data_IF_131917512158
#
_entry.id   IF_131917512158
#
_cell.length_a   1.000
_cell.length_b   1.000
_cell.length_c   1.000
_cell.angle_alpha   90.00
_cell.angle_beta   90.00
_cell.angle_gamma   90.00
#
_symmetry.space_group_name_H-M   'P 1'
#
loop_
_entity.id
_entity.type
_entity.pdbx_description
1 polymer ?
#
# COMPACT_ATOMS: atom_id res chain seq x y z
N UNK A 1 47.26 35.23 60.24
CA UNK A 1 46.04 34.78 60.48
C UNK A 1 45.35 33.65 59.94
N UNK A 2 44.78 33.10 61.14
CA UNK A 2 43.48 31.55 60.95
C UNK A 2 43.12 31.12 59.28
N UNK A 3 44.34 29.93 59.30
CA UNK A 3 43.31 28.35 58.88
C UNK A 3 42.08 28.33 58.93
N UNK A 4 41.26 27.96 58.11
CA UNK A 4 39.75 27.35 57.92
C UNK A 4 40.20 25.87 57.27
N UNK A 5 39.41 24.76 58.33
CA UNK A 5 40.24 23.15 57.95
C UNK A 5 38.66 22.39 57.23
N UNK A 6 38.97 21.44 56.82
CA UNK A 6 38.14 20.27 56.45
C UNK A 6 37.23 20.29 55.17
N UNK A 7 36.59 19.02 55.14
CA UNK A 7 36.95 17.68 54.81
C UNK A 7 36.19 16.97 53.71
N UNK A 8 36.79 15.91 53.69
CA UNK A 8 36.93 14.66 52.54
C UNK A 8 34.76 14.44 52.61
N UNK A 9 34.72 13.62 51.65
CA UNK A 9 34.29 12.35 50.95
C UNK A 9 32.89 12.73 51.23
N UNK A 10 32.52 12.57 49.77
CA UNK A 10 31.13 11.82 49.63
C UNK A 10 30.95 11.23 48.23
N UNK A 11 30.48 10.11 47.83
CA UNK A 11 30.72 9.55 46.42
C UNK A 11 29.00 9.54 45.91
N UNK A 12 29.19 10.43 44.55
CA UNK A 12 27.78 10.35 44.05
C UNK A 12 27.83 9.10 43.08
N UNK A 13 26.61 8.65 43.26
CA UNK A 13 25.84 7.31 42.57
C UNK A 13 25.39 7.99 41.49
N UNK A 14 25.35 7.25 40.48
CA UNK A 14 25.14 7.65 39.04
C UNK A 14 23.58 6.83 39.29
N UNK A 15 22.39 7.93 38.85
CA UNK A 15 21.16 7.26 38.74
C UNK A 15 21.41 6.44 37.34
N UNK A 16 20.34 5.08 38.03
CA UNK A 16 19.57 4.40 36.92
C UNK A 16 18.16 4.98 36.33
N UNK A 17 18.49 4.42 34.67
CA UNK A 17 17.75 4.93 33.54
C UNK A 17 16.51 3.85 34.17
N UNK A 18 15.71 3.61 34.21
CA UNK A 18 14.48 2.89 34.98
C UNK A 18 13.74 2.70 33.70
N UNK A 19 13.74 1.58 33.06
CA UNK A 19 13.01 1.01 32.00
C UNK A 19 11.38 1.90 31.83
N UNK A 20 11.02 2.41 31.21
CA UNK A 20 9.45 2.71 30.82
C UNK A 20 8.17 1.55 30.73
N UNK A 21 7.67 0.96 31.24
CA UNK A 21 7.30 -0.40 31.00
C UNK A 21 5.66 0.94 30.59
N UNK A 22 4.93 0.96 29.01
CA UNK A 22 3.75 1.29 28.71
C UNK A 22 3.14 0.78 29.92
N UNK A 23 2.31 1.72 30.72
CA UNK A 23 0.90 1.15 31.34
C UNK A 23 -0.26 1.54 30.71
N UNK A 24 -0.62 0.65 29.98
CA UNK A 24 -2.00 0.61 29.35
C UNK A 24 -3.07 1.24 30.14
N UNK A 25 -3.59 2.15 29.92
CA UNK A 25 -4.48 2.88 30.98
C UNK A 25 -5.72 2.65 30.19
N UNK A 26 -6.42 1.76 31.18
CA UNK A 26 -7.87 0.73 30.93
C UNK A 26 -8.71 2.04 31.68
N UNK A 27 -9.38 2.97 30.90
CA UNK A 27 -10.77 3.56 31.37
C UNK A 27 -12.04 3.27 30.86
N UNK A 28 -12.31 2.13 32.27
CA UNK A 28 -13.45 1.69 31.43
C UNK A 28 -14.33 2.63 32.65
N UNK A 29 -15.06 3.55 31.63
CA UNK A 29 -16.44 4.20 32.66
C UNK A 29 -17.43 3.09 32.65
N UNK A 30 -18.04 3.46 33.68
CA UNK A 30 -19.15 2.26 34.37
C UNK A 30 -20.60 2.21 33.19
N UNK A 31 -20.82 0.91 33.21
CA UNK A 31 -22.16 0.61 32.85
C UNK A 31 -22.33 -0.39 33.66
N UNK A 32 -23.39 -0.57 34.13
CA UNK A 32 -23.85 -1.29 35.09
C UNK A 32 -25.42 -2.56 33.89
N UNK A 33 -25.27 -3.80 34.73
CA UNK A 33 -26.64 -4.38 34.80
C UNK A 33 -26.72 -5.49 33.54
N UNK A 34 -25.63 -6.69 34.54
CA UNK A 34 -25.72 -8.28 33.86
C UNK A 34 -25.58 -8.72 32.67
N UNK A 35 -24.01 -8.78 32.22
CA UNK A 35 -24.22 -10.09 31.58
C UNK A 35 -22.71 -11.21 31.87
N UNK A 36 -23.58 -12.28 32.59
CA UNK A 36 -22.28 -12.92 33.28
C UNK A 36 -21.73 -13.90 32.18
N UNK A 37 -20.79 -12.98 31.31
CA UNK A 37 -20.36 -14.20 29.71
C UNK A 37 -18.84 -13.36 29.46
N UNK A 38 -18.29 -14.17 29.51
CA UNK A 38 -16.83 -13.57 28.85
C UNK A 38 -17.02 -12.59 28.12
N UNK A 39 -16.01 -11.57 28.04
CA UNK A 39 -16.33 -10.19 27.38
C UNK A 39 -15.18 -10.90 25.39
N UNK A 40 -16.50 -10.25 24.83
CA UNK A 40 -15.98 -10.90 23.38
C UNK A 40 -14.16 -10.93 22.71
N UNK A 41 -13.25 -10.13 22.93
CA UNK A 41 -11.56 -10.45 23.18
C UNK A 41 -11.37 -11.33 23.85
N UNK A 42 -11.96 -12.26 24.73
CA UNK A 42 -11.46 -13.22 25.38
C UNK A 42 -12.12 -14.48 25.18
N UNK A 43 -13.23 -14.25 24.55
CA UNK A 43 -13.87 -15.37 23.48
C UNK A 43 -12.45 -15.74 22.10
N UNK A 44 -12.64 -14.52 21.63
CA UNK A 44 -11.44 -14.63 20.05
C UNK A 44 -10.38 -15.28 20.92
N UNK A 45 -9.49 -14.91 21.86
CA UNK A 45 -8.52 -15.47 22.49
C UNK A 45 -8.26 -17.15 22.78
N UNK A 46 -9.89 -17.75 22.95
CA UNK A 46 -10.12 -19.21 23.09
C UNK A 46 -9.61 -20.16 21.74
N UNK A 47 -9.34 -19.14 20.75
CA UNK A 47 -9.05 -19.56 19.55
C UNK A 47 -7.36 -20.48 19.39
N UNK A 48 -6.72 -19.71 20.17
CA UNK A 48 -5.50 -19.58 20.78
C UNK A 48 -4.82 -20.67 21.45
N UNK A 49 -5.92 -21.53 22.25
CA UNK A 49 -6.36 -22.62 23.13
C UNK A 49 -6.84 -23.97 22.61
N UNK A 50 -5.69 -25.14 22.68
CA UNK A 50 -6.23 -26.37 22.31
C UNK A 50 -7.19 -26.80 23.61
N UNK A 51 -8.45 -27.12 23.01
CA UNK A 51 -9.38 -28.12 23.78
C UNK A 51 -8.88 -29.30 24.91
N UNK A 52 -9.50 -29.57 25.43
CA UNK A 52 -9.60 -31.09 26.13
C UNK A 52 -9.24 -32.33 25.13
N UNK A 53 -9.77 -32.36 24.24
CA UNK A 53 -9.53 -33.32 23.02
C UNK A 53 -8.11 -32.60 21.69
N UNK A 54 -7.75 -31.43 22.32
CA UNK A 54 -6.59 -31.00 21.84
C UNK A 54 -6.94 -30.36 20.25
N UNK A 55 -8.11 -29.81 20.23
CA UNK A 55 -8.39 -29.30 18.71
C UNK A 55 -8.70 -27.76 19.13
N UNK A 56 -8.94 -26.99 18.38
CA UNK A 56 -8.80 -25.89 18.40
C UNK A 56 -10.50 -25.34 18.26
N UNK A 57 -10.84 -24.85 19.86
CA UNK A 57 -12.39 -24.10 19.95
C UNK A 57 -13.43 -23.24 19.06
N UNK A 58 -13.14 -23.57 17.82
CA UNK A 58 -13.72 -22.70 16.18
C UNK A 58 -15.21 -22.10 16.69
N UNK A 59 -16.11 -22.86 17.36
CA UNK A 59 -17.51 -22.15 18.04
C UNK A 59 -17.26 -21.06 19.25
N UNK A 60 -15.65 -20.83 19.44
CA UNK A 60 -15.47 -19.42 20.50
C UNK A 60 -15.49 -18.47 19.68
N UNK A 61 -15.07 -18.42 18.35
CA UNK A 61 -15.16 -17.38 17.61
C UNK A 61 -16.10 -16.41 16.74
N UNK A 62 -17.40 -17.50 16.70
CA UNK A 62 -18.86 -17.22 16.69
C UNK A 62 -19.82 -16.43 17.51
N UNK A 63 -19.44 -17.13 18.60
CA UNK A 63 -19.46 -16.71 19.94
C UNK A 63 -19.17 -15.32 20.40
N UNK A 64 -17.58 -15.00 19.98
CA UNK A 64 -17.30 -13.85 19.99
C UNK A 64 -17.78 -12.73 19.16
N UNK A 65 -18.26 -13.40 18.10
CA UNK A 65 -18.81 -11.97 17.05
C UNK A 65 -19.85 -11.87 17.48
N UNK A 66 -20.55 -12.90 18.03
CA UNK A 66 -22.07 -12.17 18.54
C UNK A 66 -22.12 -11.46 19.71
N UNK A 67 -21.53 -12.01 20.49
CA UNK A 67 -20.80 -11.03 22.10
C UNK A 67 -20.24 -9.47 21.45
N UNK A 68 -19.60 -9.43 20.10
CA UNK A 68 -19.10 -8.05 20.08
C UNK A 68 -20.61 -7.66 19.52
N UNK A 69 -21.34 -8.01 18.54
CA UNK A 69 -22.53 -7.29 18.27
C UNK A 69 -23.84 -6.83 19.76
N UNK A 70 -23.60 -7.97 20.68
CA UNK A 70 -24.58 -7.52 21.32
C UNK A 70 -23.87 -6.54 22.46
N UNK A 71 -22.49 -6.42 23.22
CA UNK A 71 -21.85 -5.47 24.04
C UNK A 71 -21.23 -4.37 22.74
N UNK A 72 -20.93 -3.93 22.53
CA UNK A 72 -20.26 -2.97 21.49
C UNK A 72 -21.32 -2.68 20.51
N UNK A 73 -21.32 -3.51 19.27
CA UNK A 73 -22.10 -2.24 18.12
C UNK A 73 -23.60 -2.07 17.88
N UNK A 74 -24.34 -3.04 18.47
CA UNK A 74 -26.03 -2.42 18.63
C UNK A 74 -26.09 -1.44 19.71
N UNK A 75 -24.92 -1.39 20.52
CA UNK A 75 -25.51 -0.30 21.76
C UNK A 75 -25.26 1.16 20.99
N UNK A 76 -23.95 0.97 20.14
CA UNK A 76 -23.25 2.74 19.47
C UNK A 76 -23.65 2.52 18.22
N UNK A 77 -24.77 1.89 17.50
CA UNK A 77 -25.31 2.25 16.00
C UNK A 77 -26.30 2.82 16.53
N UNK A 78 -26.33 4.12 15.24
CA UNK A 78 -27.70 5.05 15.58
C UNK A 78 -29.06 4.82 15.22
N UNK A 79 -29.82 4.82 15.75
CA UNK A 79 -31.34 4.36 15.87
C UNK A 79 -32.02 5.59 14.82
N UNK A 80 -32.47 5.14 13.85
CA UNK A 80 -33.23 6.12 13.28
C UNK A 80 -34.91 5.25 13.12
N UNK A 81 -36.23 5.83 12.94
CA UNK A 81 -37.42 5.60 12.85
C UNK A 81 -37.79 5.20 11.46
N UNK A 82 -37.16 5.35 10.80
CA UNK A 82 -37.61 5.75 9.35
C UNK A 82 -35.87 5.48 8.19
N UNK A 83 -35.89 5.24 7.18
CA UNK A 83 -35.09 4.66 6.78
C UNK A 83 -35.08 6.13 5.47
N UNK A 84 -36.15 7.43 5.48
CA UNK A 84 -36.52 8.18 4.98
C UNK A 84 -35.34 8.99 6.03
N UNK A 85 -36.15 9.29 7.13
CA UNK A 85 -35.08 10.12 8.32
C UNK A 85 -33.42 9.98 8.49
N UNK A 86 -33.15 8.68 7.78
CA UNK A 86 -31.65 8.21 7.88
C UNK A 86 -31.15 9.15 6.87
N UNK A 87 -31.67 8.64 5.44
CA UNK A 87 -31.02 8.99 4.16
C UNK A 87 -31.11 10.46 4.42
N UNK A 88 -32.09 11.09 4.96
CA UNK A 88 -32.04 13.22 5.06
C UNK A 88 -30.91 13.12 5.91
N UNK A 89 -31.35 12.64 6.95
CA UNK A 89 -30.16 12.99 8.04
C UNK A 89 -28.30 12.68 7.54
N UNK A 90 -28.14 11.87 7.04
CA UNK A 90 -27.20 11.44 5.89
C UNK A 90 -26.70 12.67 5.23
N UNK A 91 -27.38 13.33 4.34
CA UNK A 91 -27.30 14.05 3.10
C UNK A 91 -26.92 15.25 3.74
N UNK A 92 -27.98 15.85 4.68
CA UNK A 92 -28.08 17.09 5.57
C UNK A 92 -26.56 17.63 6.37
N UNK A 93 -26.18 16.13 6.79
CA UNK A 93 -25.00 16.44 7.56
C UNK A 93 -23.61 16.02 7.12
N UNK A 94 -23.78 15.79 5.88
CA UNK A 94 -22.61 15.94 4.98
C UNK A 94 -21.77 14.62 4.90
N UNK A 95 -22.56 13.57 5.40
CA UNK A 95 -22.10 12.41 5.58
C UNK A 95 -22.13 11.29 3.98
N UNK A 96 -23.34 11.17 3.21
CA UNK A 96 -23.80 10.83 2.57
C UNK A 96 -23.30 11.58 0.90
N UNK A 97 -23.27 11.78 -0.09
CA UNK A 97 -23.70 12.40 -1.57
C UNK A 97 -24.94 12.05 -1.68
N UNK A 98 -25.36 13.28 -1.72
CA UNK A 98 -26.90 13.39 -1.97
C UNK A 98 -26.96 13.40 -3.94
N UNK A 99 -25.82 13.12 -4.66
CA UNK A 99 -26.22 13.71 -6.01
C UNK A 99 -25.85 12.21 -6.14
N UNK A 100 -25.92 11.45 -5.80
CA UNK A 100 -25.43 9.45 -5.67
C UNK A 100 -27.19 9.04 -5.55
N UNK A 101 -28.10 9.74 -4.61
CA UNK A 101 -29.28 8.91 -3.93
C UNK A 101 -29.84 9.77 -4.88
N UNK A 102 -29.93 10.84 -5.32
CA UNK A 102 -30.83 11.84 -6.58
C UNK A 102 -31.10 11.28 -7.87
N UNK A 103 -30.51 10.16 -7.95
CA UNK A 103 -30.42 9.77 -9.57
C UNK A 103 -31.21 8.29 -9.48
N UNK A 104 -31.61 8.15 -8.00
CA UNK A 104 -33.03 6.93 -8.03
C UNK A 104 -34.27 7.49 -7.43
N UNK A 105 -35.13 6.50 -7.46
CA UNK A 105 -36.62 7.11 -6.56
C UNK A 105 -36.03 6.03 -5.16
N UNK A 106 -36.65 7.12 -4.26
CA UNK A 106 -36.87 6.39 -2.80
C UNK A 106 -37.51 5.22 -2.26
N UNK A 107 -38.54 4.98 -3.35
CA UNK A 107 -38.91 3.44 -3.30
C UNK A 107 -38.36 2.52 -3.97
N UNK A 108 -37.48 2.78 -4.97
CA UNK A 108 -36.28 1.65 -5.42
C UNK A 108 -35.13 2.00 -4.55
N UNK A 109 -34.79 2.55 -3.82
CA UNK A 109 -33.89 2.59 -2.57
C UNK A 109 -34.29 1.87 -1.21
N UNK A 110 -35.44 2.36 -0.87
CA UNK A 110 -35.99 1.62 0.14
C UNK A 110 -36.39 -0.33 -0.44
N UNK A 111 -36.62 -0.27 -1.40
CA UNK A 111 -36.46 -1.94 -2.08
C UNK A 111 -35.39 -2.46 -1.77
N UNK A 112 -34.27 -2.13 -2.40
CA UNK A 112 -33.03 -2.79 -2.22
C UNK A 112 -32.15 -2.56 -0.95
N UNK A 113 -32.47 -1.52 0.29
CA UNK A 113 -32.21 -2.13 1.37
C UNK A 113 -33.06 -3.01 2.09
N UNK A 114 -34.49 -2.88 1.78
CA UNK A 114 -34.96 -4.19 2.28
C UNK A 114 -34.76 -5.56 1.40
N UNK A 115 -34.12 -5.66 0.34
CA UNK A 115 -33.34 -6.90 -0.12
C UNK A 115 -31.98 -7.42 0.35
N UNK A 116 -31.30 -5.97 0.50
CA UNK A 116 -29.64 -6.58 1.50
C UNK A 116 -30.32 -6.90 2.88
N UNK A 117 -30.60 -6.60 3.57
CA UNK A 117 -31.32 -6.81 4.94
C UNK A 117 -32.22 -7.92 4.53
N UNK A 118 -32.33 -8.34 3.79
CA UNK A 118 -33.29 -9.61 3.93
C UNK A 118 -32.86 -10.87 3.80
N UNK A 119 -31.54 -10.93 3.09
CA UNK A 119 -30.43 -11.48 3.19
C UNK A 119 -30.04 -12.26 4.42
N UNK A 120 -30.22 -11.57 5.68
CA UNK A 120 -29.66 -11.39 6.93
C UNK A 120 -28.79 -11.99 7.30
N UNK A 121 -27.52 -11.38 6.22
CA UNK A 121 -25.85 -11.34 6.34
C UNK A 121 -25.13 -11.55 7.89
N UNK A 122 -24.54 -12.60 8.26
CA UNK A 122 -23.75 -12.57 9.38
C UNK A 122 -22.51 -12.74 9.32
N UNK A 123 -21.49 -11.60 9.86
CA UNK A 123 -20.12 -12.04 10.06
C UNK A 123 -19.27 -13.04 10.04
N UNK A 124 -18.92 -13.99 9.39
CA UNK A 124 -18.49 -15.53 9.49
C UNK A 124 -17.63 -15.61 11.34
N UNK A 125 -16.65 -14.36 10.76
CA UNK A 125 -15.74 -14.69 11.87
C UNK A 125 -15.93 -13.15 12.67
N UNK A 126 -15.56 -12.96 14.36
CA UNK A 126 -15.18 -12.04 14.92
C UNK A 126 -14.48 -10.79 14.53
N UNK A 127 -12.91 -11.68 13.82
CA UNK A 127 -12.12 -10.55 12.93
C UNK A 127 -12.66 -9.80 12.18
N UNK A 128 -14.22 -10.51 10.77
CA UNK A 128 -14.44 -9.64 10.17
C UNK A 128 -15.81 -8.47 10.42
N UNK A 129 -16.04 -8.84 11.14
CA UNK A 129 -16.91 -8.00 12.35
C UNK A 129 -16.32 -6.60 12.67
N UNK A 130 -15.41 -7.04 13.41
CA UNK A 130 -14.39 -6.01 14.49
C UNK A 130 -13.76 -5.14 13.20
N UNK A 131 -12.77 -5.60 12.09
CA UNK A 131 -12.18 -5.09 10.91
C UNK A 131 -13.17 -4.31 10.45
N UNK A 132 -14.44 -4.89 10.25
CA UNK A 132 -15.55 -4.21 9.84
C UNK A 132 -16.06 -2.66 10.52
N UNK A 133 -16.25 -2.54 11.13
CA UNK A 133 -16.48 -1.68 12.28
C UNK A 133 -15.22 -0.64 12.71
N UNK A 134 -14.51 -1.34 12.61
CA UNK A 134 -13.37 -0.25 13.03
C UNK A 134 -12.48 0.42 11.79
N UNK A 135 -12.83 0.09 10.67
CA UNK A 135 -12.21 0.23 9.74
C UNK A 135 -12.92 1.13 8.46
N UNK A 136 -13.92 0.43 8.35
CA UNK A 136 -14.65 0.50 7.02
C UNK A 136 -16.08 1.43 7.11
N UNK A 137 -16.87 1.11 8.56
CA UNK A 137 -17.92 1.29 8.36
C UNK A 137 -18.35 3.00 8.66
N UNK A 138 -19.39 3.80 8.17
CA UNK A 138 -19.34 5.13 8.29
C UNK A 138 -19.48 5.62 9.97
N UNK A 139 -19.29 6.61 10.61
CA UNK A 139 -19.00 6.85 11.86
C UNK A 139 -19.58 8.39 11.80
N UNK A 140 -19.68 8.81 13.17
CA UNK A 140 -20.17 10.17 12.73
C UNK A 140 -18.80 10.63 13.44
N UNK A 141 -19.09 12.35 12.68
CA UNK A 141 -17.80 13.21 12.88
C UNK A 141 -16.87 13.14 14.14
N UNK A 142 -17.64 12.67 15.42
CA UNK A 142 -16.48 12.88 15.97
C UNK A 142 -16.02 11.06 16.88
N UNK A 143 -16.19 10.75 16.08
CA UNK A 143 -15.75 8.72 15.86
C UNK A 143 -16.54 7.97 16.77
N UNK A 144 -17.26 8.32 17.79
CA UNK A 144 -18.46 7.71 18.60
C UNK A 144 -19.17 6.88 18.55
N UNK A 145 -20.29 6.90 17.34
CA UNK A 145 -21.35 6.43 16.85
C UNK A 145 -21.20 5.52 15.41
N UNK A 146 -21.69 4.34 15.48
CA UNK A 146 -21.94 4.03 14.05
C UNK A 146 -23.19 4.64 13.27
N UNK A 147 -22.73 4.40 12.14
CA UNK A 147 -24.00 5.26 11.07
C UNK A 147 -24.19 3.97 10.36
N UNK A 148 -23.80 3.25 9.28
CA UNK A 148 -23.64 1.90 8.62
C UNK A 148 -23.62 0.92 9.46
N UNK A 149 -24.73 -0.23 9.25
CA UNK A 149 -24.19 -1.65 8.99
C UNK A 149 -23.95 -1.88 7.59
N UNK A 150 -23.15 -3.81 7.24
CA UNK A 150 -22.68 -3.95 6.92
C UNK A 150 -23.63 -4.00 5.04
N UNK A 151 -24.96 -3.93 5.40
CA UNK A 151 -25.88 -4.09 4.42
C UNK A 151 -26.25 -2.39 3.73
N UNK A 152 -26.29 -1.17 4.61
CA UNK A 152 -26.30 -0.18 4.23
C UNK A 152 -24.85 -0.08 3.56
N UNK A 153 -24.03 -0.44 3.74
CA UNK A 153 -22.51 0.37 3.10
C UNK A 153 -22.71 -0.52 1.45
N UNK A 154 -22.85 -1.97 1.94
CA UNK A 154 -22.99 -2.30 0.28
C UNK A 154 -23.99 -1.72 -0.64
N UNK A 155 -25.43 -1.37 0.30
CA UNK A 155 -26.60 -0.79 -0.69
C UNK A 155 -25.92 0.72 -1.66
N UNK A 156 -25.14 1.67 -0.23
CA UNK A 156 -24.63 2.44 -0.74
C UNK A 156 -23.52 2.47 -2.03
N UNK A 157 -22.51 1.45 -1.93
CA UNK A 157 -21.49 1.36 -3.00
C UNK A 157 -22.46 0.58 -4.26
N UNK A 158 -23.22 -0.28 -4.45
CA UNK A 158 -24.06 -0.66 -5.33
C UNK A 158 -24.51 0.67 -6.13
N UNK A 159 -25.60 1.42 -5.29
CA UNK A 159 -25.94 2.66 -5.69
C UNK A 159 -24.71 3.60 -6.47
N UNK A 160 -24.00 4.15 -5.96
CA UNK A 160 -22.21 4.48 -6.56
C UNK A 160 -22.39 4.19 -7.72
N UNK A 161 -22.01 3.19 -7.70
CA UNK A 161 -21.77 2.20 -8.94
C UNK A 161 -22.13 2.02 -9.95
N UNK A 162 -23.62 1.80 -9.80
CA UNK A 162 -24.80 1.64 -10.93
C UNK A 162 -24.89 2.49 -11.59
N UNK A 163 -24.83 3.92 -10.70
CA UNK A 163 -24.96 5.20 -11.95
C UNK A 163 -26.41 5.34 -12.42
N UNK A 164 -27.43 5.50 -11.54
CA UNK A 164 -28.76 5.24 -12.16
C UNK A 164 -29.54 4.29 -12.77
N UNK A 165 -28.44 2.93 -12.92
CA UNK A 165 -28.93 1.82 -13.18
C UNK A 165 -29.13 0.91 -11.77
N UNK A 166 -30.36 0.82 -12.18
CA UNK A 166 -31.62 -0.45 -10.90
C UNK A 166 -31.18 -1.56 -11.17
N UNK A 167 -30.89 -2.49 -12.31
CA UNK A 167 -30.86 -3.08 -12.58
C UNK A 167 -29.55 -3.90 -12.02
N UNK A 168 -28.50 -3.13 -12.34
CA UNK A 168 -27.35 -3.26 -11.82
C UNK A 168 -26.71 -2.90 -10.63
N UNK A 169 -27.50 -2.15 -9.79
CA UNK A 169 -27.44 -1.61 -8.30
C UNK A 169 -27.64 -2.98 -7.54
N UNK A 170 -29.37 -3.58 -8.12
CA UNK A 170 -29.59 -4.75 -7.39
C UNK A 170 -28.51 -5.94 -7.75
N UNK A 171 -28.01 -5.87 -8.73
CA UNK A 171 -26.86 -7.63 -9.17
C UNK A 171 -26.07 -6.93 -8.12
N UNK A 172 -25.18 -5.92 -7.87
CA UNK A 172 -23.90 -5.42 -7.18
C UNK A 172 -24.51 -5.66 -5.73
N UNK A 173 -25.77 -5.18 -5.36
CA UNK A 173 -26.06 -5.86 -3.38
C UNK A 173 -25.89 -7.37 -3.67
N UNK A 174 -26.26 -8.24 -4.73
CA UNK A 174 -26.56 -9.45 -4.37
C UNK A 174 -25.38 -10.29 -4.67
N UNK A 175 -24.53 -9.97 -5.07
CA UNK A 175 -23.10 -10.45 -5.64
C UNK A 175 -21.69 -10.14 -4.05
N UNK A 176 -22.02 -8.65 -3.97
CA UNK A 176 -21.75 -8.61 -2.64
C UNK A 176 -22.03 -9.02 -1.40
N UNK A 177 -23.43 -9.20 -1.09
CA UNK A 177 -23.75 -9.72 0.18
C UNK A 177 -23.82 -11.17 0.40
N UNK A 178 -23.82 -11.98 -1.09
CA UNK A 178 -23.60 -12.92 -0.75
C UNK A 178 -21.76 -13.97 -1.17
N UNK A 179 -21.53 -12.89 -0.78
CA UNK A 179 -19.77 -12.86 -0.98
C UNK A 179 -18.98 -13.51 -1.91
N UNK A 180 -19.83 -13.24 -3.28
CA UNK A 180 -19.20 -13.26 -4.46
C UNK A 180 -18.44 -12.20 -5.30
N UNK A 181 -18.50 -11.00 -4.85
CA UNK A 181 -18.00 -10.07 -5.58
C UNK A 181 -17.36 -9.13 -3.75
N UNK A 182 -15.93 -8.91 -3.81
CA UNK A 182 -15.54 -7.70 -2.82
C UNK A 182 -15.43 -6.94 -3.68
N UNK A 183 -15.40 -5.29 -3.90
CA UNK A 183 -14.62 -4.63 -4.37
C UNK A 183 -13.79 -4.10 -3.49
N UNK A 184 -12.51 -3.58 -4.35
CA UNK A 184 -11.30 -2.94 -3.69
C UNK A 184 -11.36 -2.01 -2.64
N UNK A 185 -10.79 -2.26 -1.54
CA UNK A 185 -10.81 -1.38 -0.13
C UNK A 185 -11.16 0.34 -0.36
N UNK A 186 -10.34 0.93 -1.72
CA UNK A 186 -10.59 2.45 -2.10
C UNK A 186 -11.88 2.51 -2.36
N UNK A 187 -12.92 1.57 -3.22
CA UNK A 187 -14.26 1.58 -3.72
C UNK A 187 -14.99 1.32 -2.53
N UNK A 188 -14.84 0.64 -1.85
CA UNK A 188 -15.60 -0.29 -0.71
C UNK A 188 -15.99 0.93 0.37
N UNK A 189 -14.53 1.30 0.59
CA UNK A 189 -14.68 2.07 1.86
C UNK A 189 -15.03 3.92 1.43
N UNK A 190 -15.28 4.17 0.33
CA UNK A 190 -15.43 5.52 -0.13
C UNK A 190 -16.77 5.83 -1.32
N UNK A 191 -17.24 5.17 -1.73
CA UNK A 191 -17.97 5.19 -2.37
C UNK A 191 -19.12 5.56 -1.63
N UNK A 192 -20.22 6.89 -2.60
CA UNK A 192 -21.23 7.48 -1.59
C UNK A 192 -21.25 8.09 -0.78
N UNK A 193 -19.73 8.44 -0.09
CA UNK A 193 -19.77 9.35 1.16
C UNK A 193 -19.11 10.87 0.70
N UNK A 194 -19.85 11.50 1.82
CA UNK A 194 -19.29 12.65 1.18
C UNK A 194 -17.96 13.08 1.40
N UNK A 195 -17.35 12.71 2.17
CA UNK A 195 -16.17 12.98 2.88
C UNK A 195 -15.50 11.95 2.02
N UNK A 196 -14.80 11.68 1.43
CA UNK A 196 -14.49 11.07 0.78
C UNK A 196 -12.97 10.69 0.26
N UNK A 197 -11.69 9.54 0.24
CA UNK A 197 -10.89 9.85 -0.76
C UNK A 197 -11.20 9.11 -2.32
N UNK A 198 -10.73 8.98 -2.83
CA UNK A 198 -10.78 9.06 -4.61
C UNK A 198 -10.64 7.12 -4.23
N UNK A 199 -11.63 6.53 -5.43
CA UNK A 199 -12.22 5.21 -5.48
C UNK A 199 -11.19 4.27 -5.93
N UNK A 200 -10.04 5.06 -6.54
CA UNK A 200 -8.92 4.61 -6.90
C UNK A 200 -7.74 4.58 -6.23
N UNK A 201 -6.96 3.64 -6.04
CA UNK A 201 -5.67 4.13 -5.15
C UNK A 201 -4.54 3.66 -5.46
N UNK A 202 -4.28 3.04 -6.50
CA UNK A 202 -2.98 2.25 -7.26
C UNK A 202 -2.45 2.93 -8.21
N UNK A 203 -0.93 3.17 -8.51
CA UNK A 203 -0.83 4.29 -9.69
C UNK A 203 0.81 3.87 -9.97
N UNK A 204 0.89 3.82 -11.30
CA UNK A 204 2.54 3.24 -11.90
C UNK A 204 2.64 4.70 -12.63
N UNK A 205 3.91 5.18 -12.68
CA UNK A 205 4.10 6.46 -13.06
C UNK A 205 5.53 6.62 -13.91
N UNK A 206 5.69 6.66 -14.94
CA UNK A 206 7.10 6.37 -15.74
C UNK A 206 7.89 7.94 -15.88
N UNK A 207 9.12 7.79 -15.60
CA UNK A 207 10.20 9.18 -15.69
C UNK A 207 10.44 8.83 -16.75
N UNK A 208 10.86 10.07 -17.41
CA UNK A 208 11.54 10.28 -18.13
C UNK A 208 12.92 11.66 -17.93
N UNK A 209 14.22 11.07 -18.51
CA UNK A 209 15.71 11.43 -18.20
C UNK A 209 15.75 12.93 -18.38
N UNK A 210 15.18 13.75 -17.11
CA UNK A 210 15.13 15.67 -17.39
C UNK A 210 14.07 15.70 -16.26
N UNK A 211 14.76 17.12 -15.96
CA UNK A 211 14.57 17.50 -14.63
C UNK A 211 13.40 18.19 -14.58
N UNK A 212 12.49 18.24 -15.59
CA UNK A 212 10.99 18.05 -15.81
C UNK A 212 10.04 17.13 -14.97
N UNK A 213 10.62 16.28 -15.87
CA UNK A 213 9.82 14.97 -15.48
C UNK A 213 10.12 14.24 -13.86
N UNK A 214 11.26 14.53 -13.40
CA UNK A 214 11.37 14.26 -12.16
C UNK A 214 10.44 15.12 -11.10
N UNK A 215 10.32 16.58 -11.76
CA UNK A 215 9.92 17.15 -10.71
C UNK A 215 8.34 17.35 -11.01
N UNK A 216 7.83 16.90 -11.63
CA UNK A 216 6.71 16.21 -11.65
C UNK A 216 6.49 15.04 -11.39
N UNK A 217 6.78 14.29 -11.46
CA UNK A 217 7.03 12.86 -10.00
C UNK A 217 6.91 13.16 -9.28
N UNK A 218 7.68 13.79 -8.55
CA UNK A 218 7.62 14.25 -7.28
C UNK A 218 6.32 15.29 -6.61
N UNK A 219 5.80 16.25 -7.85
CA UNK A 219 4.42 16.41 -7.66
C UNK A 219 3.73 15.31 -7.33
N UNK A 220 3.55 14.12 -8.04
CA UNK A 220 2.81 13.51 -7.98
C UNK A 220 2.76 12.75 -7.40
N UNK A 221 3.70 12.44 -6.50
CA UNK A 221 4.09 11.13 -5.55
C UNK A 221 3.10 11.87 -4.14
N UNK A 222 3.56 13.14 -4.13
CA UNK A 222 2.76 14.40 -2.84
C UNK A 222 1.31 14.38 -3.25
N UNK A 223 0.87 14.36 -4.70
CA UNK A 223 -0.60 14.91 -4.42
C UNK A 223 -1.67 13.10 -4.04
N UNK A 224 -1.26 11.88 -5.34
CA UNK A 224 -1.38 10.47 -4.92
C UNK A 224 -1.58 10.46 -3.56
N UNK A 225 -0.30 10.15 -2.97
CA UNK A 225 0.03 9.91 -1.69
C UNK A 225 -0.93 10.50 -0.61
N UNK A 226 -1.54 12.05 -0.86
CA UNK A 226 -2.39 12.69 0.08
C UNK A 226 -3.68 11.86 0.46
N UNK A 227 -4.37 11.48 -0.96
CA UNK A 227 -5.01 11.12 -1.24
C UNK A 227 -5.48 8.91 -1.03
N UNK A 228 -3.87 9.00 -0.15
CA UNK A 228 -4.11 7.35 0.30
C UNK A 228 -3.43 6.45 -1.05
N UNK A 229 -3.25 7.18 -1.95
CA UNK A 229 -2.37 6.36 -3.24
C UNK A 229 -1.27 5.63 -3.12
N UNK A 230 -0.94 4.26 -3.26
CA UNK A 230 0.20 3.53 -3.67
C UNK A 230 0.58 3.94 -4.81
N UNK A 231 2.19 4.26 -5.20
CA UNK A 231 2.04 4.98 -6.34
C UNK A 231 4.02 4.01 -6.56
N UNK A 232 3.89 3.42 -8.05
CA UNK A 232 5.02 3.08 -8.15
C UNK A 232 5.81 3.93 -9.29
N UNK A 233 6.86 4.17 -9.00
CA UNK A 233 7.97 4.74 -10.43
C UNK A 233 8.82 3.93 -11.15
N UNK A 234 9.03 3.85 -12.37
CA UNK A 234 10.09 3.31 -13.14
C UNK A 234 11.00 4.01 -13.45
N UNK A 235 12.33 4.31 -12.88
CA UNK A 235 13.59 4.75 -12.81
C UNK A 235 14.47 4.44 -14.21
N UNK A 236 13.95 3.07 -14.83
CA UNK A 236 15.14 2.76 -15.88
C UNK A 236 15.45 3.79 -16.88
N UNK A 237 14.85 4.57 -17.36
CA UNK A 237 14.92 5.82 -18.01
C UNK A 237 16.16 6.37 -17.68
N UNK A 238 16.11 7.15 -16.38
CA UNK A 238 17.03 8.26 -16.08
C UNK A 238 18.55 7.96 -15.75
N UNK A 239 19.19 8.89 -16.37
CA UNK A 239 20.70 8.46 -16.40
C UNK A 239 21.54 8.19 -15.35
N UNK A 240 22.27 7.03 -15.63
CA UNK A 240 23.36 6.44 -14.41
C UNK A 240 24.22 7.35 -13.91
N UNK A 241 25.13 6.65 -12.83
CA UNK A 241 25.60 7.68 -11.51
C UNK A 241 26.70 7.84 -12.97
N UNK A 242 27.55 9.35 -12.40
CA UNK A 242 28.48 9.63 -13.54
C UNK A 242 28.35 9.98 -15.19
N UNK A 243 27.20 9.90 -15.54
CA UNK A 243 26.57 10.06 -16.88
C UNK A 243 27.01 11.75 -17.25
N UNK A 244 27.33 12.26 -18.32
CA UNK A 244 27.34 13.81 -18.43
C UNK A 244 25.98 14.44 -18.48
N UNK A 245 26.23 15.33 -18.05
CA UNK A 245 25.11 16.34 -18.20
C UNK A 245 25.51 18.03 -19.04
N UNK A 246 24.79 18.28 -19.74
CA UNK A 246 25.33 19.05 -21.07
C UNK A 246 26.86 19.01 -20.82
N UNK A 247 26.69 17.58 -21.74
CA UNK A 247 28.14 17.40 -22.30
C UNK A 247 29.37 17.09 -21.50
N UNK A 248 29.19 17.79 -19.97
CA UNK A 248 30.46 17.85 -18.82
C UNK A 248 30.25 16.35 -18.55
N UNK A 249 31.98 15.60 -18.51
CA UNK A 249 31.28 14.17 -17.85
C UNK A 249 31.19 14.06 -16.72
N UNK A 250 31.07 13.06 -16.21
CA UNK A 250 30.86 12.95 -14.31
C UNK A 250 30.30 13.83 -13.80
N UNK A 251 28.89 14.01 -14.11
CA UNK A 251 27.94 15.11 -13.75
C UNK A 251 26.46 14.61 -12.71
N UNK A 252 26.18 13.40 -13.47
CA UNK A 252 24.68 12.56 -13.01
C UNK A 252 25.18 11.98 -11.49
N UNK A 253 24.27 12.18 -10.89
CA UNK A 253 24.37 11.56 -9.30
C UNK A 253 23.50 10.17 -9.56
N UNK A 254 22.65 9.78 -10.85
CA UNK A 254 22.24 8.49 -10.74
C UNK A 254 20.95 8.80 -10.35
N UNK A 255 20.25 7.29 -10.32
CA UNK A 255 19.12 7.21 -9.24
C UNK A 255 18.32 7.60 -8.05
N UNK A 256 19.30 7.24 -7.03
CA UNK A 256 19.34 7.21 -5.46
C UNK A 256 19.13 8.24 -5.18
N UNK A 257 19.54 9.80 -5.26
CA UNK A 257 18.98 11.23 -4.96
C UNK A 257 17.61 11.49 -5.45
N UNK A 258 17.31 10.67 -6.49
CA UNK A 258 15.54 10.87 -6.65
C UNK A 258 15.14 9.35 -6.26
N UNK A 259 15.46 9.11 -5.62
CA UNK A 259 14.93 7.97 -4.44
C UNK A 259 14.64 8.22 -3.10
N UNK A 260 15.53 9.27 -3.09
CA UNK A 260 15.50 10.09 -1.55
C UNK A 260 14.44 11.16 -1.41
N UNK A 261 14.45 11.91 -2.73
CA UNK A 261 13.06 12.63 -2.70
C UNK A 261 11.87 12.03 -2.69
N UNK A 262 11.08 10.79 -3.24
CA UNK A 262 10.31 10.26 -3.22
C UNK A 262 10.24 9.57 -1.45
N UNK A 263 11.13 9.18 -1.39
CA UNK A 263 10.95 8.84 0.05
C UNK A 263 10.18 9.50 0.90
N UNK A 264 10.66 10.43 0.78
CA UNK A 264 10.67 12.09 2.04
C UNK A 264 9.31 12.61 1.50
N UNK A 265 8.72 12.44 -0.05
CA UNK A 265 7.22 12.75 -0.41
C UNK A 265 6.40 11.84 0.22
N UNK A 266 6.91 10.58 0.20
CA UNK A 266 5.79 9.66 0.88
C UNK A 266 5.52 9.67 1.98
N UNK A 267 6.75 10.02 2.84
CA UNK A 267 6.96 10.37 4.62
C UNK A 267 6.13 11.44 4.60
N UNK A 268 6.25 12.55 3.73
CA UNK A 268 5.32 14.03 4.17
C UNK A 268 3.93 13.76 4.12
N UNK A 269 3.91 12.99 2.93
CA UNK A 269 2.34 13.21 2.31
C UNK A 269 1.39 11.85 3.15
N UNK A 270 1.26 11.87 4.20
CA UNK A 270 0.27 10.47 4.73
C UNK A 270 -0.84 10.48 5.13
N UNK A 271 -1.86 9.82 4.94
CA UNK A 271 -3.33 10.09 4.59
C UNK A 271 -3.83 10.59 6.26
N UNK A 272 -4.10 11.76 6.21
CA UNK A 272 -3.86 12.34 7.72
C UNK A 272 -4.06 11.60 8.52
N UNK A 273 -2.97 10.92 9.09
CA UNK A 273 -2.46 9.86 9.84
C UNK A 273 -3.19 8.60 9.97
N UNK A 274 -4.05 8.02 9.08
CA UNK A 274 -4.71 6.74 8.97
C UNK A 274 -3.38 6.03 8.32
N UNK A 275 -2.53 6.18 7.82
CA UNK A 275 -1.52 5.08 6.81
C UNK A 275 -0.26 6.00 6.51
N UNK A 276 0.72 5.46 6.75
CA UNK A 276 2.04 6.10 5.99
C UNK A 276 1.82 5.84 4.26
N UNK A 277 2.32 7.03 3.65
CA UNK A 277 2.08 6.71 2.08
C UNK A 277 3.09 5.82 1.90
N UNK A 278 2.82 5.16 0.49
CA UNK A 278 3.29 3.70 0.31
C UNK A 278 3.70 4.06 -1.24
N UNK A 279 5.17 3.99 -1.09
CA UNK A 279 5.99 3.98 -2.99
C UNK A 279 6.67 2.80 -2.89
N UNK A 280 6.26 2.50 -4.62
CA UNK A 280 7.72 1.22 -5.07
C UNK A 280 8.38 2.17 -6.27
N UNK A 281 10.03 1.73 -6.09
CA UNK A 281 10.83 2.06 -7.70
C UNK A 281 11.12 0.46 -8.13
N UNK A 282 10.94 0.60 -9.64
CA UNK A 282 11.06 -0.33 -10.76
C UNK A 282 12.64 0.29 -11.56
N UNK A 283 13.49 -0.75 -11.19
CA UNK A 283 14.93 -0.89 -12.29
C UNK A 283 15.18 -1.71 -13.03
N UNK A 284 15.55 -1.42 -14.34
CA UNK A 284 15.95 -2.53 -14.80
C UNK A 284 17.20 -3.40 -14.60
N UNK A 285 17.18 -4.46 -14.75
CA UNK A 285 18.34 -5.58 -14.23
C UNK A 285 19.58 -4.76 -15.22
N UNK A 286 19.77 -4.59 -15.94
CA UNK A 286 21.16 -4.22 -16.77
C UNK A 286 21.43 -2.72 -16.61
N UNK A 287 20.96 -2.16 -15.90
CA UNK A 287 20.97 -0.34 -15.69
C UNK A 287 22.01 -0.31 -14.99
N UNK A 288 23.18 0.24 -15.67
CA UNK A 288 24.22 0.32 -14.42
C UNK A 288 24.17 0.81 -12.94
N UNK A 289 23.50 1.50 -12.35
CA UNK A 289 23.28 1.92 -11.10
C UNK A 289 22.59 0.74 -10.58
N UNK A 290 22.18 -0.59 -10.82
CA UNK A 290 21.73 -1.55 -10.08
C UNK A 290 22.30 -1.84 -9.08
N UNK A 291 23.39 -2.37 -8.87
CA UNK A 291 24.19 -2.79 -7.54
C UNK A 291 23.83 -2.06 -6.70
N UNK A 292 23.91 0.46 -6.71
CA UNK A 292 23.56 0.92 -5.86
C UNK A 292 22.40 0.84 -5.36
N UNK A 293 21.30 0.54 -6.29
CA UNK A 293 20.17 0.46 -6.27
C UNK A 293 19.56 -0.53 -5.39
N UNK A 294 20.12 -1.50 -5.41
CA UNK A 294 20.26 -2.97 -4.47
C UNK A 294 21.01 -2.41 -2.99
N UNK A 295 21.67 -1.91 -3.10
CA UNK A 295 22.48 -1.36 -1.60
C UNK A 295 21.82 -0.54 -0.82
N UNK A 296 20.91 -0.13 -1.24
CA UNK A 296 19.77 1.32 -0.75
C UNK A 296 18.98 0.25 0.59
N UNK A 297 18.78 -0.80 0.42
CA UNK A 297 17.88 -1.44 1.19
C UNK A 297 19.01 -2.33 2.73
N UNK A 298 20.34 -2.65 2.35
CA UNK A 298 21.06 -2.95 3.04
C UNK A 298 20.90 -2.48 4.89
N UNK A 299 21.11 -3.07 5.90
CA UNK A 299 20.74 -2.02 6.94
C UNK A 299 22.06 -1.55 7.50
N UNK A 300 23.27 -1.88 6.98
CA UNK A 300 24.79 -1.17 7.32
C UNK A 300 25.04 -0.23 6.32
N UNK A 301 24.10 0.14 5.08
CA UNK A 301 24.55 1.01 4.13
C UNK A 301 24.41 2.35 5.00
N UNK A 302 25.57 3.13 4.59
CA UNK A 302 25.70 5.20 4.66
C UNK A 302 24.27 5.92 4.73
N UNK A 303 23.56 6.56 4.96
CA UNK A 303 22.52 6.81 6.08
C UNK A 303 21.89 7.65 4.84
N UNK A 304 23.38 8.21 4.05
CA UNK A 304 22.72 9.25 2.90
C UNK A 304 22.08 8.21 1.87
N UNK A 305 22.38 7.08 1.81
CA UNK A 305 22.02 6.38 0.65
C UNK A 305 20.90 5.39 0.86
N UNK A 306 20.86 5.23 2.25
CA UNK A 306 20.29 4.06 3.00
C UNK A 306 18.19 4.85 2.60
N UNK A 307 17.43 3.72 2.11
CA UNK A 307 16.17 4.09 1.68
C UNK A 307 15.03 3.32 2.68
N UNK A 308 14.43 3.37 3.81
CA UNK A 308 14.26 2.83 4.56
C UNK A 308 12.71 2.57 3.99
N UNK A 309 11.83 3.56 3.46
CA UNK A 309 10.57 2.99 3.45
C UNK A 309 9.97 2.58 1.85
N UNK A 310 10.60 3.14 0.97
CA UNK A 310 10.20 2.26 -0.49
C UNK A 310 10.61 1.32 -0.99
N UNK A 311 9.48 0.28 -1.28
CA UNK A 311 9.65 -0.69 -2.00
C UNK A 311 10.74 -0.97 -3.19
N UNK A 312 11.53 -1.95 -3.07
CA UNK A 312 12.06 -2.05 -4.64
C UNK A 312 11.44 -3.51 -5.66
N UNK A 313 11.63 -2.55 -6.91
CA UNK A 313 11.22 -3.77 -7.95
C UNK A 313 12.64 -3.81 -8.80
N UNK A 314 12.48 -5.10 -9.66
CA UNK A 314 13.64 -5.18 -10.74
C UNK A 314 13.04 -6.35 -11.69
N UNK A 315 13.21 -5.48 -13.01
CA UNK A 315 12.63 -6.31 -14.13
C UNK A 315 14.46 -6.83 -14.45
N UNK A 316 13.71 -7.88 -14.84
CA UNK A 316 14.61 -9.20 -15.32
C UNK A 316 14.62 -9.41 -16.57
N UNK A 317 15.31 -9.29 -17.56
CA UNK A 317 15.05 -10.11 -19.06
C UNK A 317 15.63 -11.46 -19.05
N UNK A 318 14.94 -12.67 -19.79
CA UNK A 318 15.90 -13.86 -20.11
C UNK A 318 17.37 -14.12 -20.00
N UNK A 319 17.87 -13.11 -20.94
CA UNK A 319 19.52 -13.31 -21.09
C UNK A 319 19.97 -12.50 -19.63
N UNK A 320 19.36 -11.98 -18.60
CA UNK A 320 19.99 -12.09 -17.76
C UNK A 320 20.12 -13.44 -16.87
N UNK A 321 19.36 -14.20 -17.14
CA UNK A 321 19.04 -15.90 -16.75
C UNK A 321 20.53 -16.60 -17.62
N UNK A 322 19.97 -16.71 -18.59
CA UNK A 322 21.25 -17.06 -19.81
C UNK A 322 22.60 -17.00 -19.41
N UNK A 323 23.04 -15.72 -19.15
CA UNK A 323 24.34 -15.42 -18.66
C UNK A 323 24.42 -16.08 -16.96
N UNK A 324 23.94 -15.96 -16.27
CA UNK A 324 23.89 -16.37 -15.10
C UNK A 324 24.30 -18.42 -15.52
N UNK A 325 23.39 -18.80 -15.87
CA UNK A 325 23.55 -20.32 -16.51
C UNK A 325 24.84 -20.89 -16.69
N UNK A 326 25.23 -19.62 -17.97
CA UNK A 326 26.60 -19.84 -18.10
C UNK A 326 27.91 -19.43 -17.42
N UNK A 327 27.43 -18.70 -16.57
CA UNK A 327 28.35 -18.20 -15.58
C UNK A 327 29.68 -16.89 -16.35
N UNK A 328 28.80 -16.38 -17.10
CA UNK A 328 28.86 -15.08 -17.83
C UNK A 328 28.98 -14.20 -17.43
N UNK A 329 29.69 -12.97 -17.68
CA UNK A 329 29.33 -11.83 -16.95
C UNK A 329 28.00 -11.21 -18.02
N UNK A 330 27.12 -10.09 -17.53
CA UNK A 330 26.16 -9.61 -17.51
C UNK A 330 26.73 -8.00 -17.81
N UNK A 331 26.48 -7.19 -18.73
CA UNK A 331 26.70 -6.19 -19.00
C UNK A 331 25.67 -4.86 -18.80
N UNK A 332 25.99 -3.89 -18.16
CA UNK A 332 24.75 -2.61 -17.73
C UNK A 332 25.02 -1.67 -18.74
N UNK A 333 24.19 -1.15 -19.33
CA UNK A 333 24.49 -0.27 -20.93
C UNK A 333 23.39 1.41 -20.12
N UNK A 334 24.26 2.29 -20.47
CA UNK A 334 23.87 3.64 -19.95
C UNK A 334 22.70 4.18 -21.22
N UNK A 335 21.86 4.34 -20.07
CA UNK A 335 20.38 5.36 -20.40
C UNK A 335 20.90 6.19 -21.46
N UNK A 336 21.39 7.32 -20.81
CA UNK A 336 22.02 8.45 -21.36
C UNK A 336 22.79 8.05 -22.98
N UNK A 337 23.46 6.98 -23.22
CA UNK A 337 23.54 6.83 -24.56
C UNK A 337 22.88 5.89 -25.27
N UNK A 338 22.08 4.98 -24.69
CA UNK A 338 20.90 4.08 -25.55
C UNK A 338 19.99 4.58 -26.12
N UNK A 339 19.38 5.91 -25.44
CA UNK A 339 18.58 6.86 -26.17
C UNK A 339 19.36 7.45 -27.00
N UNK A 340 20.74 8.35 -27.10
CA UNK A 340 20.70 8.85 -28.37
C UNK A 340 21.15 7.62 -29.52
N UNK A 341 21.11 6.72 -29.33
CA UNK A 341 21.95 5.38 -30.24
C UNK A 341 20.64 4.97 -31.46
N UNK A 342 19.47 4.82 -30.23
CA UNK A 342 18.36 4.66 -30.96
C UNK A 342 17.13 5.17 -30.93
N UNK A 343 17.22 6.29 -30.54
CA UNK A 343 15.98 7.34 -30.30
C UNK A 343 15.14 6.87 -29.59
N UNK A 344 15.62 6.26 -28.57
CA UNK A 344 14.39 5.55 -27.61
C UNK A 344 14.37 5.91 -26.06
N UNK A 345 13.84 6.18 -25.38
CA UNK A 345 14.09 5.73 -23.87
C UNK A 345 14.80 4.82 -23.66
N UNK A 346 15.63 3.93 -22.63
CA UNK A 346 16.16 2.69 -22.35
C UNK A 346 15.31 1.63 -22.01
N UNK A 347 14.16 1.99 -21.20
CA UNK A 347 12.62 1.14 -21.01
C UNK A 347 11.66 0.84 -22.53
N UNK A 348 11.92 1.63 -23.24
CA UNK A 348 11.19 1.02 -24.52
C UNK A 348 11.98 -0.28 -25.60
N UNK A 349 13.13 -0.22 -24.89
CA UNK A 349 14.35 -1.16 -25.58
C UNK A 349 14.30 -2.68 -25.22
N UNK A 350 13.53 -3.87 -25.99
CA UNK A 350 13.99 -4.91 -25.66
C UNK A 350 15.58 -5.54 -25.27
N UNK A 351 15.79 -5.70 -23.89
CA UNK A 351 17.30 -5.94 -23.94
C UNK A 351 17.90 -7.00 -23.96
N UNK A 352 17.12 -8.08 -23.89
CA UNK A 352 17.24 -9.40 -23.96
C UNK A 352 17.65 -9.62 -26.12
N UNK A 353 16.35 -8.91 -26.79
CA UNK A 353 16.79 -8.80 -28.05
C UNK A 353 18.25 -8.39 -28.83
N UNK A 354 18.23 -7.03 -27.55
CA UNK A 354 19.45 -5.73 -28.12
C UNK A 354 20.35 -6.16 -27.53
N UNK A 355 20.97 -6.66 -26.34
CA UNK A 355 22.00 -7.35 -25.94
C UNK A 355 22.93 -7.42 -26.26
N UNK A 356 23.55 -8.36 -27.61
CA UNK A 356 25.00 -8.28 -27.97
C UNK A 356 24.96 -6.98 -29.34
N UNK A 357 23.86 -6.78 -29.89
CA UNK A 357 23.86 -5.69 -30.67
C UNK A 357 24.53 -4.40 -29.71
N UNK A 358 24.00 -4.09 -28.73
CA UNK A 358 24.82 -2.97 -27.78
C UNK A 358 25.81 -3.16 -27.12
N UNK A 359 26.38 -4.41 -26.86
CA UNK A 359 27.75 -5.04 -26.09
C UNK A 359 28.40 -4.50 -27.35
N UNK A 360 28.62 -4.93 -28.72
CA UNK A 360 29.03 -4.82 -29.94
C UNK A 360 29.23 -3.35 -30.10
N UNK A 361 28.47 -2.71 -29.97
CA UNK A 361 28.44 -0.71 -30.16
C UNK A 361 29.30 0.16 -29.26
N UNK A 362 30.67 0.47 -29.59
CA UNK A 362 31.42 1.31 -29.23
C UNK A 362 30.61 2.79 -28.93
N UNK A 363 29.83 3.03 -29.06
CA UNK A 363 28.57 4.29 -28.64
C UNK A 363 28.43 4.26 -27.35
N UNK A 364 27.80 3.29 -26.97
CA UNK A 364 27.12 2.65 -25.56
C UNK A 364 27.83 2.71 -24.48
N UNK A 365 28.18 3.35 -23.54
CA UNK A 365 29.06 2.74 -22.80
C UNK A 365 28.61 1.98 -21.67
N UNK A 366 29.69 0.95 -21.11
CA UNK A 366 29.14 -0.06 -20.36
C UNK A 366 29.67 -0.62 -19.02
N UNK A 367 29.38 -0.88 -18.09
CA UNK A 367 29.92 -1.48 -16.80
C UNK A 367 29.38 -3.13 -17.35
N UNK A 368 29.96 -4.16 -16.24
CA UNK A 368 29.66 -5.66 -16.06
C UNK A 368 30.19 -6.13 -14.87
N UNK A 369 29.21 -7.01 -14.82
CA UNK A 369 29.50 -7.75 -13.01
C UNK A 369 29.14 -9.28 -13.78
N UNK A 370 29.33 -10.28 -12.49
CA UNK A 370 29.29 -11.59 -13.19
C UNK A 370 27.84 -11.69 -12.39
N UNK A 371 27.11 -12.36 -13.62
CA UNK A 371 25.43 -12.20 -13.70
C UNK A 371 25.19 -13.34 -12.15
N UNK A 372 25.96 -14.47 -11.99
CA UNK A 372 25.29 -14.62 -10.71
C UNK A 372 25.55 -14.90 -9.53
N UNK A 373 26.08 -13.20 -9.31
CA UNK A 373 26.61 -12.44 -8.19
C UNK A 373 25.23 -11.38 -8.01
N UNK A 374 24.93 -10.92 -9.30
CA UNK A 374 23.37 -10.40 -9.09
C UNK A 374 22.52 -10.68 -8.67
N UNK A 375 22.44 -12.23 -9.07
CA UNK A 375 20.88 -12.99 -8.23
C UNK A 375 21.47 -13.18 -7.07
N UNK A 376 22.65 -13.78 -6.43
CA UNK A 376 22.88 -13.86 -5.28
C UNK A 376 22.49 -12.48 -4.26
N UNK A 377 23.01 -11.59 -4.77
CA UNK A 377 22.71 -10.19 -3.53
C UNK A 377 20.94 -9.79 -3.94
N UNK A 378 20.38 -10.17 -5.18
CA UNK A 378 18.69 -10.39 -4.74
C UNK A 378 18.38 -11.06 -3.57
N UNK A 379 18.97 -12.56 -3.71
CA UNK A 379 18.15 -13.24 -2.80
C UNK A 379 18.75 -12.84 -0.94
N UNK A 380 19.87 -12.36 -0.93
CA UNK A 380 20.41 -11.96 0.36
C UNK A 380 19.71 -11.10 0.84
N UNK A 381 18.84 -9.82 -0.28
CA UNK A 381 18.06 -8.35 0.43
C UNK A 381 16.63 -8.97 0.41
N UNK A 382 16.45 -10.28 -0.53
CA UNK A 382 14.56 -10.64 -0.67
C UNK A 382 14.93 -11.80 1.21
N UNK A 383 16.15 -12.29 1.37
CA UNK A 383 16.06 -12.62 2.66
C UNK A 383 15.87 -12.04 3.67
N UNK A 384 16.38 -10.28 3.74
CA UNK A 384 16.39 -9.51 4.71
C UNK A 384 15.39 -9.05 5.02
N UNK A 385 14.64 -8.51 3.87
CA UNK A 385 13.70 -7.38 3.60
C UNK A 385 12.61 -7.81 2.82
N UNK A 386 12.55 -8.91 2.16
CA UNK A 386 10.65 -9.54 1.01
C UNK A 386 11.26 -8.94 -0.30
N UNK A 387 12.08 -7.89 -0.30
CA UNK A 387 12.47 -7.10 -1.40
C UNK A 387 13.58 -7.28 -2.22
N UNK A 388 13.82 -7.33 -2.84
CA UNK A 388 13.16 -6.51 -4.51
C UNK A 388 12.17 -7.45 -4.56
N UNK A 389 10.82 -7.03 -5.43
CA UNK A 389 10.24 -7.70 -5.95
C UNK A 389 10.78 -7.68 -7.86
N UNK A 390 10.52 -9.16 -8.58
CA UNK A 390 10.75 -9.25 -9.56
C UNK A 390 9.43 -9.42 -10.95
N UNK A 391 10.26 -8.66 -11.96
CA UNK A 391 9.21 -8.51 -13.13
C UNK A 391 9.96 -9.57 -14.23
N UNK A 392 9.49 -10.75 -14.27
CA UNK A 392 9.84 -11.48 -15.77
C UNK A 392 9.73 -10.62 -17.02
N UNK A 393 10.63 -9.71 -17.67
CA UNK A 393 10.40 -8.50 -18.47
C UNK A 393 9.94 -9.36 -19.62
N UNK A 394 10.65 -10.46 -20.05
CA UNK A 394 10.45 -11.08 -21.94
C UNK A 394 9.25 -11.93 -21.83
N UNK A 395 8.82 -12.75 -20.44
CA UNK A 395 7.92 -13.40 -20.02
C UNK A 395 6.35 -12.53 -19.93
N UNK A 396 6.48 -11.28 -19.42
CA UNK A 396 5.39 -10.34 -19.32
C UNK A 396 4.79 -9.71 -20.95
N UNK A 397 5.98 -9.33 -21.89
CA UNK A 397 5.69 -9.20 -23.30
C UNK A 397 5.46 -9.66 -24.25
N UNK A 398 5.78 -11.19 -24.11
CA UNK A 398 5.31 -12.15 -24.78
C UNK A 398 3.90 -12.70 -24.34
N UNK A 399 3.79 -12.48 -23.57
CA UNK A 399 1.75 -12.78 -23.07
C UNK A 399 1.34 -11.58 -23.07
N UNK A 400 1.78 -10.59 -23.27
CA UNK A 400 0.95 -8.98 -23.47
C UNK A 400 -0.03 -9.10 -24.69
N UNK A 401 -0.92 -8.76 -24.97
CA UNK A 401 -1.90 -8.65 -26.34
C UNK A 401 -1.86 -7.52 -26.66
N UNK A 402 -1.21 -5.97 -26.13
CA UNK A 402 -1.55 -4.97 -26.43
C UNK A 402 -0.59 -4.19 -26.70
N UNK A 403 -0.30 -3.84 -28.30
CA UNK A 403 0.69 -2.90 -28.56
C UNK A 403 2.03 -1.79 -27.70
N UNK A 404 2.92 -2.32 -28.17
CA UNK A 404 3.94 -1.53 -26.67
C UNK A 404 4.65 -2.30 -25.98
N UNK A 405 5.63 -1.72 -24.59
CA UNK A 405 6.59 -2.70 -24.29
C UNK A 405 5.93 -2.72 -22.33
N UNK A 406 5.41 -3.46 -21.70
CA UNK A 406 5.89 -3.52 -19.94
C UNK A 406 6.84 -3.27 -19.75
N UNK A 407 6.78 -2.25 -18.98
CA UNK A 407 8.60 -1.91 -18.14
C UNK A 407 8.50 -1.85 -16.73
N UNK A 408 7.32 -2.05 -16.15
CA UNK A 408 7.51 -1.71 -14.43
C UNK A 408 6.18 -2.50 -14.27
N UNK A 409 6.05 -2.53 -12.94
CA UNK A 409 5.05 -2.52 -11.92
C UNK A 409 4.47 -1.92 -11.10
N UNK A 410 3.42 -1.77 -10.28
CA UNK A 410 2.74 -1.39 -9.06
C UNK A 410 3.40 -2.17 -7.60
N UNK A 411 3.14 -1.31 -6.80
CA UNK A 411 3.29 -1.93 -5.38
C UNK A 411 3.28 -3.21 -5.03
N UNK A 412 2.29 -3.80 -5.18
CA UNK A 412 2.33 -5.15 -5.02
C UNK A 412 2.33 -6.46 -6.42
N UNK A 413 3.25 -5.71 -7.64
CA UNK A 413 3.56 -6.78 -8.67
C UNK A 413 2.82 -7.35 -9.70
N UNK A 414 1.57 -7.13 -9.12
CA UNK A 414 0.43 -7.33 -9.97
C UNK A 414 -0.29 -7.11 -11.30
N UNK A 415 0.15 -6.05 -11.78
CA UNK A 415 -0.30 -4.73 -12.55
C UNK A 415 0.63 -4.89 -13.43
N UNK A 416 0.46 -5.25 -14.97
CA UNK A 416 1.44 -5.09 -16.07
C UNK A 416 0.80 -4.31 -17.03
N UNK A 417 0.94 -3.31 -17.75
CA UNK A 417 0.14 -2.50 -18.67
C UNK A 417 0.81 -1.96 -19.43
N UNK A 418 1.13 -1.47 -20.59
CA UNK A 418 1.55 -0.68 -21.62
C UNK A 418 1.50 0.94 -21.54
#
# INVERSE_FOLDING_TARGET
MRSLRHRRGRSQSQPRIGQAVATVTTDHAQASTTQTGLDYHALNAMLNLYGPDGEIQFDKDREAANAYFLQHVNQNTVFFHSLKEKLDYLVENEYYEGEVLEQYDFEFIKSLMKRAYGYKFRFPTFLGAFKYYTAYTLKTFDGKRYLERYEDRVVNVALALAAGDKELATHIVDEVILGRFQPATPTFLNAGKKQRGELVSCFLLRIEDNMESIGRSINSALQLSKRGGGVAFNLTNLREYGAPIKQIQNQSSGVIPVMKLFEDSFSYANQLGARQGAGAVYLNAHHPDIMRFLDTKRENADEKIRIKTLSLGVVIPDITFELAKKGEDMYMFSPYDVERVYGKPFSDISVTEKYYEMVDDSRISKTKMKAREFFQTIAEIQFESGYPYVVFEDTVNRANPIQGRINMSNLCSEILQV
#
